data_IF_455396948135
#
_entry.id   IF_455396948135
#
_cell.length_a   1.000
_cell.length_b   1.000
_cell.length_c   1.000
_cell.angle_alpha   90.00
_cell.angle_beta   90.00
_cell.angle_gamma   90.00
#
_symmetry.space_group_name_H-M   'P 1'
#
loop_
_entity.id
_entity.type
_entity.pdbx_description
1 polymer ?
#
# COMPACT_ATOMS: atom_id res chain seq x y z
N UNK A 1 -5.54 3.90 0.04
CA UNK A 1 -5.98 2.68 0.71
C UNK A 1 -6.40 2.40 1.80
N UNK A 2 -7.04 1.55 1.78
CA UNK A 2 -7.70 1.32 3.30
C UNK A 2 -6.45 -0.13 3.97
N UNK A 3 -6.84 -0.14 5.69
CA UNK A 3 -5.69 -0.83 6.35
C UNK A 3 -7.12 -1.80 7.17
N UNK A 4 -7.32 -2.82 6.75
CA UNK A 4 -7.97 -3.98 7.44
C UNK A 4 -7.45 -4.75 8.89
N UNK A 5 -7.77 -4.16 9.59
CA UNK A 5 -7.20 -4.87 10.98
C UNK A 5 -8.11 -6.32 11.17
N UNK A 6 -7.61 -7.63 11.11
CA UNK A 6 -8.80 -8.61 11.18
C UNK A 6 -8.35 -9.68 12.17
N UNK A 7 -9.21 -10.44 13.09
CA UNK A 7 -8.96 -11.24 14.56
C UNK A 7 -7.45 -12.00 14.31
N UNK A 8 -6.82 -12.06 15.42
CA UNK A 8 -5.36 -12.86 15.28
C UNK A 8 -4.25 -12.57 14.50
N UNK A 9 -4.46 -10.55 15.07
CA UNK A 9 -2.93 -9.94 14.13
C UNK A 9 -2.98 -10.17 12.52
N UNK A 10 -4.24 -10.21 12.35
CA UNK A 10 -4.23 -10.34 10.70
C UNK A 10 -4.30 -9.35 9.88
N UNK A 11 -3.62 -8.43 9.02
CA UNK A 11 -3.83 -7.32 8.43
C UNK A 11 -3.51 -7.09 6.93
N UNK A 12 -4.98 -6.37 6.32
CA UNK A 12 -4.99 -6.54 5.05
C UNK A 12 -4.69 -5.27 4.32
N UNK A 13 -3.72 -4.90 3.74
CA UNK A 13 -3.59 -3.45 3.08
C UNK A 13 -4.54 -3.65 2.04
N UNK A 14 -5.42 -2.72 1.54
CA UNK A 14 -6.15 -2.62 0.09
C UNK A 14 -6.10 -1.17 -0.46
N UNK A 15 -5.19 -1.36 -1.75
CA UNK A 15 -4.68 -0.55 -2.62
C UNK A 15 -5.84 -0.36 -3.84
N UNK A 16 -5.87 1.22 -3.82
CA UNK A 16 -6.70 1.33 -5.17
C UNK A 16 -6.34 2.35 -6.12
N UNK A 17 -6.16 2.35 -7.37
CA UNK A 17 -6.22 2.93 -8.16
C UNK A 17 -7.02 3.47 -9.12
N UNK A 18 -7.30 4.51 -8.93
CA UNK A 18 -8.80 5.22 -9.17
C UNK A 18 -8.93 5.58 -11.10
N UNK A 19 -8.28 5.95 -11.59
CA UNK A 19 -8.26 6.16 -12.89
C UNK A 19 -8.79 4.39 -13.56
N UNK A 20 -8.60 3.47 -13.30
CA UNK A 20 -8.81 2.51 -13.78
C UNK A 20 -9.65 1.42 -13.08
N UNK A 21 -10.16 1.60 -12.10
CA UNK A 21 -11.16 1.41 -10.89
C UNK A 21 -10.45 0.52 -10.25
N UNK A 22 -9.06 0.03 -10.23
CA UNK A 22 -7.93 -1.62 -10.25
C UNK A 22 -7.83 -1.73 -8.84
N UNK A 23 -7.78 -2.33 -7.84
CA UNK A 23 -8.12 -3.09 -6.40
C UNK A 23 -7.30 -4.01 -6.29
N UNK A 24 -6.55 -4.21 -5.15
CA UNK A 24 -5.62 -5.17 -5.07
C UNK A 24 -5.24 -5.01 -3.03
N UNK A 25 -5.78 -6.74 -3.02
CA UNK A 25 -5.89 -6.69 -1.37
C UNK A 25 -3.92 -7.60 -1.33
N UNK A 26 -3.52 -6.87 -0.38
CA UNK A 26 -2.20 -7.20 0.35
C UNK A 26 -2.31 -7.41 1.92
N UNK A 27 -1.56 -9.22 1.87
CA UNK A 27 -1.29 -9.35 3.93
C UNK A 27 -0.57 -8.88 4.05
N UNK A 28 -0.51 -7.90 5.21
CA UNK A 28 0.30 -7.25 5.87
C UNK A 28 0.40 -7.99 7.20
N UNK A 29 2.03 -7.79 7.68
CA UNK A 29 2.08 -9.23 8.73
C UNK A 29 1.50 -8.49 10.54
N UNK A 30 1.65 -6.82 10.00
CA UNK A 30 1.28 -5.88 11.14
C UNK A 30 0.73 -4.54 10.99
N UNK A 31 0.21 -3.93 11.93
CA UNK A 31 -0.80 -2.63 10.94
C UNK A 31 0.80 -1.62 11.53
N UNK A 32 2.07 -2.03 11.81
CA UNK A 32 2.81 -0.89 12.06
C UNK A 32 3.28 -0.43 10.38
N UNK A 33 4.20 0.50 10.63
CA UNK A 33 4.16 0.95 9.16
C UNK A 33 5.46 -0.06 8.18
N UNK A 34 6.40 -0.52 9.17
CA UNK A 34 7.41 -1.26 9.21
C UNK A 34 7.21 -2.57 8.23
N UNK A 35 6.01 -3.28 8.76
CA UNK A 35 5.27 -4.37 8.11
C UNK A 35 4.97 -3.87 6.57
N UNK A 36 4.32 -2.75 6.54
CA UNK A 36 3.41 -2.44 5.47
C UNK A 36 4.73 -1.72 4.28
N UNK A 37 5.84 -0.84 4.59
CA UNK A 37 6.73 -0.64 3.97
C UNK A 37 7.50 -2.38 3.61
N UNK A 38 7.74 -2.76 4.06
CA UNK A 38 8.19 -4.49 3.80
C UNK A 38 7.33 -5.11 2.76
N UNK A 39 6.25 -5.20 2.48
CA UNK A 39 5.07 -6.31 2.15
C UNK A 39 4.38 -5.58 0.90
N UNK A 40 4.14 -4.09 0.87
CA UNK A 40 3.63 -3.42 0.01
C UNK A 40 4.47 -3.10 -1.32
N UNK A 41 5.58 -2.96 -1.34
CA UNK A 41 6.55 -2.82 -2.32
C UNK A 41 6.25 -4.30 -3.44
N UNK A 42 6.51 -5.23 -2.61
CA UNK A 42 6.53 -6.55 -2.85
C UNK A 42 5.25 -6.86 -3.86
N UNK A 43 4.18 -6.24 -3.31
CA UNK A 43 2.61 -6.45 -4.09
C UNK A 43 2.78 -5.18 -5.42
N UNK A 44 3.36 -3.94 -5.21
CA UNK A 44 3.38 -3.25 -6.20
C UNK A 44 4.02 -3.55 -7.54
N UNK A 45 5.23 -3.99 -6.84
CA UNK A 45 6.12 -4.87 -8.48
C UNK A 45 5.54 -5.51 -8.99
N UNK A 46 4.38 -6.46 -9.11
CA UNK A 46 3.32 -7.10 -9.23
C UNK A 46 2.35 -7.02 -10.30
N UNK A 47 2.07 -5.49 -10.18
CA UNK A 47 1.33 -4.57 -10.94
C UNK A 47 2.45 -4.47 -12.38
N UNK A 48 1.32 -4.67 -13.58
CA UNK A 48 1.74 -3.57 -14.74
C UNK A 48 1.92 -2.64 -14.22
N UNK A 49 3.13 -2.15 -15.40
CA UNK A 49 3.73 -0.53 -15.09
C UNK A 49 2.91 0.41 -14.70
N UNK A 50 1.51 0.50 -16.05
CA UNK A 50 0.40 0.75 -16.14
C UNK A 50 -0.23 1.54 -14.78
N UNK A 51 -0.61 0.45 -13.95
CA UNK A 51 -1.21 0.68 -12.54
C UNK A 51 -0.34 1.35 -11.91
N UNK A 52 0.96 1.03 -11.99
CA UNK A 52 2.29 1.70 -11.00
C UNK A 52 1.88 3.07 -10.80
N UNK A 53 1.72 4.03 -11.38
CA UNK A 53 1.84 5.66 -11.38
C UNK A 53 0.88 6.60 -10.23
N UNK A 54 -0.30 5.95 -9.87
CA UNK A 54 -1.88 6.37 -9.53
C UNK A 54 -2.23 6.07 -7.98
N UNK A 55 -1.38 5.03 -7.48
CA UNK A 55 -1.50 4.50 -6.59
C UNK A 55 -2.62 5.37 -4.68
N UNK A 56 -3.02 4.99 -4.74
CA UNK A 56 -4.00 5.87 -3.28
C UNK A 56 -3.45 5.62 -1.96
N UNK A 57 -3.14 6.57 -0.93
CA UNK A 57 -3.01 5.89 0.42
C UNK A 57 -3.85 6.38 1.32
N UNK A 58 -4.58 5.97 2.45
CA UNK A 58 -5.99 7.29 2.97
C UNK A 58 -5.60 6.53 4.41
N UNK A 59 -4.56 5.56 5.30
CA UNK A 59 -4.60 5.40 6.89
C UNK A 59 -3.34 6.30 7.29
N UNK A 60 -4.12 7.17 8.02
CA UNK A 60 -3.65 8.36 9.11
C UNK A 60 -2.67 7.54 10.02
N UNK A 61 -1.71 8.54 10.44
CA UNK A 61 -0.21 8.62 11.38
C UNK A 61 0.81 8.19 11.10
N UNK A 62 0.28 6.98 9.89
CA UNK A 62 1.67 6.25 8.93
C UNK A 62 2.42 7.05 7.85
N UNK A 63 2.04 8.57 8.25
CA UNK A 63 2.32 9.09 6.93
C UNK A 63 4.59 9.49 6.99
N UNK A 64 4.87 9.24 8.32
CA UNK A 64 5.94 8.70 8.79
C UNK A 64 6.86 8.15 7.45
N UNK A 65 6.69 6.84 6.97
CA UNK A 65 6.96 5.44 6.13
C UNK A 65 6.34 6.04 4.48
N UNK A 66 5.52 7.14 4.72
CA UNK A 66 4.98 7.18 3.00
C UNK A 66 6.29 7.71 2.34
N UNK A 67 7.38 8.12 2.45
CA UNK A 67 8.04 8.65 1.68
C UNK A 67 9.67 7.60 1.34
N UNK A 68 9.37 6.69 2.80
CA UNK A 68 10.31 5.09 2.16
C UNK A 68 9.48 4.45 1.34
N UNK A 69 8.32 4.40 1.54
CA UNK A 69 7.50 3.98 0.60
C UNK A 69 7.62 4.34 -1.15
N UNK A 70 7.69 5.34 -0.87
CA UNK A 70 7.55 5.99 -2.42
C UNK A 70 9.00 6.11 -3.16
N UNK A 71 10.54 5.98 -2.21
CA UNK A 71 11.70 5.69 -2.51
C UNK A 71 12.01 4.39 -2.57
N UNK A 72 11.38 3.55 -1.99
CA UNK A 72 10.99 2.32 -2.45
C UNK A 72 10.73 1.80 -3.72
N UNK A 73 9.92 2.36 -3.74
CA UNK A 73 8.99 1.71 -5.13
C UNK A 73 8.67 2.54 -6.47
N UNK A 74 9.54 3.71 -5.80
CA UNK A 74 9.49 5.23 -7.62
C UNK A 74 8.40 5.39 -8.03
N UNK A 75 7.40 5.74 -7.75
CA UNK A 75 5.96 6.45 -7.65
C UNK A 75 5.24 7.19 -6.63
N UNK A 76 4.88 8.04 -7.48
CA UNK A 76 3.89 9.01 -6.46
C UNK A 76 2.77 8.67 -6.06
N UNK A 77 2.21 8.82 -4.33
CA UNK A 77 1.55 8.67 -3.49
C UNK A 77 0.09 9.64 -3.94
N UNK A 78 -0.77 9.28 -4.42
CA UNK A 78 -1.71 10.01 -4.59
C UNK A 78 -2.61 10.34 -3.24
N UNK A 79 -2.87 11.38 -3.04
CA UNK A 79 -4.18 11.82 -1.88
C UNK A 79 -5.77 11.73 -2.50
#
# INVERSE_FOLDING_TARGET
>A
MDLLAGANDSHIATLFERHSCFAMRVKVAGKDGASIVRSLPQAVLKLPWELRHFLTWDSGTELSKRRALAMATGFSICF
#
